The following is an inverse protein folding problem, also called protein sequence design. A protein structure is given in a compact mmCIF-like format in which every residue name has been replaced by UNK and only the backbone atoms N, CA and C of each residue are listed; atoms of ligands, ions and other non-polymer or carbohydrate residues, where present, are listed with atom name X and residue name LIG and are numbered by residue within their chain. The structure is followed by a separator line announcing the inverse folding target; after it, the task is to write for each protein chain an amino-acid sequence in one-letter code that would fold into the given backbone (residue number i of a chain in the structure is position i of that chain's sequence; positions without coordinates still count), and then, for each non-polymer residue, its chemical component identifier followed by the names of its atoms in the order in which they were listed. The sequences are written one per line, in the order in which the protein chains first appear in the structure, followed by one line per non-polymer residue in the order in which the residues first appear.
data_IF_287102812382
#
_entry.id   IF_287102812382
#
_cell.length_a   1.000
_cell.length_b   1.000
_cell.length_c   1.000
_cell.angle_alpha   90.00
_cell.angle_beta   90.00
_cell.angle_gamma   90.00
#
_symmetry.space_group_name_H-M   'P 1'
#
loop_
_entity.id
_entity.type
_entity.pdbx_description
1 polymer ?
#
# COMPACT_ATOMS: atom_id res chain seq x y z
N UNK A 1 15.64 6.01 -5.53
CA UNK A 1 14.68 6.50 -4.72
C UNK A 1 14.31 8.00 -5.15
N UNK A 2 12.77 8.47 -4.39
CA UNK A 2 12.64 9.39 -5.14
C UNK A 2 13.30 10.96 -3.81
N UNK A 3 13.39 11.71 -4.51
CA UNK A 3 14.02 12.67 -3.70
C UNK A 3 13.15 13.43 -2.76
N UNK A 4 11.78 13.63 -2.92
CA UNK A 4 10.81 14.43 -2.36
C UNK A 4 9.63 13.93 -2.81
N UNK A 5 8.88 13.35 -1.44
CA UNK A 5 7.48 13.29 -1.37
C UNK A 5 6.63 14.45 -1.42
N UNK A 6 6.05 15.32 -2.00
CA UNK A 6 4.89 16.59 -2.19
C UNK A 6 4.07 16.60 -0.57
N UNK A 7 3.95 17.52 0.08
CA UNK A 7 3.07 17.70 1.02
C UNK A 7 1.65 17.17 0.19
N UNK A 8 0.71 16.68 0.95
CA UNK A 8 -0.87 15.93 0.41
C UNK A 8 -1.25 15.79 1.63
N UNK A 9 -3.03 15.50 1.61
CA UNK A 9 -3.66 15.56 2.48
C UNK A 9 -3.55 14.16 2.11
N UNK A 10 -3.34 12.95 2.06
CA UNK A 10 -3.41 11.68 1.64
C UNK A 10 -2.02 10.92 0.84
N UNK A 11 -1.46 9.79 1.06
CA UNK A 11 -0.71 9.75 0.10
C UNK A 11 -1.17 7.79 -0.11
N UNK A 12 -1.69 7.71 -1.78
CA UNK A 12 -1.99 6.78 -2.22
C UNK A 12 -0.74 6.30 -3.29
N UNK A 13 -0.45 4.75 -2.22
CA UNK A 13 0.64 3.78 -2.85
C UNK A 13 -0.24 2.51 -3.83
N UNK A 14 -0.14 2.44 -5.08
CA UNK A 14 -0.40 1.21 -5.61
C UNK A 14 0.66 0.60 -6.67
N UNK A 15 0.50 -0.79 -6.40
CA UNK A 15 1.82 -1.59 -7.14
C UNK A 15 2.45 -0.93 -7.20
N UNK A 16 3.44 -0.75 -6.04
CA UNK A 16 4.82 0.08 -6.07
C UNK A 16 5.42 -0.60 -4.99
N UNK A 17 4.99 -0.42 -3.53
CA UNK A 17 5.98 -1.41 -2.50
C UNK A 17 6.53 -3.03 -3.12
N UNK A 18 6.19 -3.67 -4.13
CA UNK A 18 6.52 -5.20 -4.28
C UNK A 18 7.91 -4.56 -5.73
N UNK A 19 8.21 -3.89 -6.12
CA UNK A 19 9.10 -3.60 -6.78
C UNK A 19 10.32 -3.83 -5.77
N UNK A 20 10.44 -3.16 -4.68
CA UNK A 20 11.60 -2.92 -3.87
C UNK A 20 11.84 -3.88 -2.51
N UNK A 21 13.01 -3.60 -2.20
CA UNK A 21 12.95 -4.49 -0.87
C UNK A 21 12.83 -3.69 0.52
N UNK A 22 13.12 -4.29 1.52
CA UNK A 22 12.24 -4.04 3.03
C UNK A 22 12.49 -2.40 3.22
N UNK A 23 13.73 -2.49 3.07
CA UNK A 23 14.67 -1.36 3.70
C UNK A 23 14.05 -0.21 2.48
N UNK A 24 14.25 -0.06 1.52
CA UNK A 24 13.51 1.02 0.72
C UNK A 24 12.66 0.77 0.85
N UNK A 25 11.54 0.04 1.13
CA UNK A 25 10.03 0.01 1.59
C UNK A 25 9.81 1.01 2.60
N UNK A 26 10.61 0.60 3.66
CA UNK A 26 10.53 1.10 5.45
C UNK A 26 10.72 3.16 4.80
N UNK A 27 11.88 3.12 3.49
CA UNK A 27 12.10 4.65 3.60
C UNK A 27 10.70 5.43 2.79
N UNK A 28 10.43 4.50 1.89
CA UNK A 28 8.65 5.18 0.83
C UNK A 28 7.80 5.21 1.61
N UNK A 29 7.61 4.42 2.81
CA UNK A 29 6.60 5.01 4.26
C UNK A 29 6.72 5.76 4.73
N UNK A 30 7.94 6.33 5.64
CA UNK A 30 8.67 7.28 6.17
C UNK A 30 8.54 8.42 5.29
N UNK A 31 8.35 8.25 4.01
CA UNK A 31 8.72 9.55 3.59
C UNK A 31 7.03 10.20 3.07
N UNK A 32 6.17 9.31 3.00
CA UNK A 32 4.79 9.20 2.73
C UNK A 32 4.51 10.10 3.89
N UNK A 33 5.21 8.99 5.27
CA UNK A 33 4.39 9.76 6.45
C UNK A 33 4.81 11.46 6.45
N UNK A 34 6.21 11.56 6.82
CA UNK A 34 6.26 12.92 6.52
C UNK A 34 5.61 14.11 5.56
N UNK A 35 5.40 13.94 4.73
CA UNK A 35 4.33 14.30 3.62
C UNK A 35 2.90 14.69 3.74
N UNK A 36 2.44 14.43 5.16
CA UNK A 36 0.92 14.14 5.12
C UNK A 36 0.63 14.71 6.76
N UNK A 37 -0.66 15.52 7.10
CA UNK A 37 -0.69 15.84 8.48
C UNK A 37 -0.79 14.53 9.49
N UNK A 38 -0.01 14.77 10.43
CA UNK A 38 0.03 13.54 11.60
C UNK A 38 -1.48 13.52 11.82
N UNK A 39 -2.44 14.15 12.32
CA UNK A 39 -3.93 13.93 13.01
C UNK A 39 -4.97 13.60 12.11
N UNK A 40 -4.44 14.48 10.56
CA UNK A 40 -5.61 13.46 9.48
C UNK A 40 -5.49 12.57 8.11
N UNK A 41 -3.86 12.79 8.22
CA UNK A 41 -3.57 12.08 7.21
C UNK A 41 -3.64 10.64 7.28
N UNK A 42 -3.71 9.93 5.56
CA UNK A 42 -3.57 8.86 5.65
C UNK A 42 -2.78 8.28 4.52
N UNK A 43 -2.36 7.14 4.87
CA UNK A 43 -1.56 6.50 3.82
C UNK A 43 -2.53 5.24 3.59
N UNK A 44 -2.68 5.46 1.78
CA UNK A 44 -3.09 4.25 1.46
C UNK A 44 -2.62 3.35 0.59
N UNK A 45 -2.43 1.84 0.61
CA UNK A 45 -1.59 0.99 0.38
C UNK A 45 -2.52 -0.11 -0.93
N UNK A 46 -2.63 -0.39 -1.88
CA UNK A 46 -3.02 -1.23 -2.72
C UNK A 46 -1.84 -2.13 -3.14
N UNK A 47 -1.53 -3.14 -2.77
CA UNK A 47 -0.62 -4.26 -3.16
C UNK A 47 -1.52 -5.81 -2.98
N UNK A 48 -0.71 -6.81 -3.42
CA UNK A 48 -1.43 -8.20 -3.24
C UNK A 48 -0.74 -8.49 -2.01
N UNK A 49 -1.12 -9.10 -1.07
CA UNK A 49 -0.74 -10.21 -0.06
C UNK A 49 -1.30 -11.44 -0.35
N UNK A 50 0.29 -11.86 -0.05
CA UNK A 50 0.38 -13.71 -0.19
C UNK A 50 -0.10 -14.12 1.46
N UNK A 51 -1.30 -14.45 1.63
CA UNK A 51 -1.46 -15.63 2.33
C UNK A 51 -0.60 -16.43 2.24
N UNK A 52 0.41 -17.48 3.40
CA UNK A 52 0.61 -18.74 3.61
C UNK A 52 -0.10 -19.90 3.84
N UNK A 53 -1.42 -19.68 4.16
CA UNK A 53 -2.45 -19.96 5.12
C UNK A 53 -3.14 -20.79 3.64
N UNK A 54 -3.28 -21.82 3.39
CA UNK A 54 -4.50 -22.52 1.98
C UNK A 54 -3.79 -22.27 0.36
N UNK A 55 -3.32 -23.13 0.26
CA UNK A 55 -3.77 -23.78 -0.97
C UNK A 55 -3.47 -22.97 -2.11
N UNK A 56 -2.38 -22.69 -2.68
CA UNK A 56 -2.17 -22.24 -3.62
C UNK A 56 -2.70 -22.67 -5.00
N UNK A 57 -4.02 -21.95 -5.55
CA UNK A 57 -4.44 -22.47 -6.44
C UNK A 57 -5.40 -20.68 -6.56
N UNK A 58 -4.98 -19.98 -7.43
CA UNK A 58 -5.65 -18.83 -8.12
C UNK A 58 -4.52 -17.70 -9.16
N UNK A 59 -3.85 -17.91 -10.10
CA UNK A 59 -3.24 -17.24 -10.98
C UNK A 59 -3.74 -16.39 -10.90
N UNK A 60 -2.86 -15.17 -11.40
CA UNK A 60 -3.23 -14.06 -12.04
C UNK A 60 -4.41 -13.15 -11.82
N UNK A 61 -5.87 -14.17 -12.04
CA UNK A 61 -7.37 -13.77 -12.10
C UNK A 61 -7.53 -12.65 -10.65
N UNK A 62 -7.23 -13.97 -9.52
CA UNK A 62 -7.89 -13.83 -8.29
C UNK A 62 -7.06 -12.71 -7.28
N UNK A 63 -6.12 -12.21 -8.01
CA UNK A 63 -5.07 -10.88 -7.78
C UNK A 63 -6.26 -9.64 -7.61
N UNK A 64 -7.30 -9.61 -8.84
CA UNK A 64 -7.90 -8.43 -9.13
C UNK A 64 -8.86 -8.55 -7.87
N UNK A 65 -9.65 -9.54 -7.24
CA UNK A 65 -11.04 -9.75 -6.57
C UNK A 65 -10.84 -9.30 -4.99
N UNK A 66 -9.00 -9.77 -4.74
CA UNK A 66 -8.36 -9.21 -3.51
C UNK A 66 -7.61 -7.90 -3.62
N UNK A 67 -7.74 -7.41 -4.82
CA UNK A 67 -6.97 -5.63 -4.80
C UNK A 67 -8.49 -4.87 -4.14
N UNK A 68 -9.44 -5.01 -5.02
CA UNK A 68 -11.10 -4.27 -4.87
C UNK A 68 -11.26 -4.35 -3.13
N UNK A 69 -11.50 -5.50 -2.99
CA UNK A 69 -11.31 -6.05 -1.42
C UNK A 69 -10.76 -5.34 -0.30
N UNK A 70 -9.25 -4.94 -0.67
CA UNK A 70 -8.33 -4.59 0.58
C UNK A 70 -8.68 -2.56 0.11
N UNK A 71 -9.17 -2.24 -0.93
CA UNK A 71 -9.65 -1.40 -0.95
C UNK A 71 -10.99 -0.56 -0.16
N UNK A 72 -11.83 -1.83 -0.27
CA UNK A 72 -12.50 -1.28 0.49
C UNK A 72 -12.33 -1.57 2.23
N UNK A 73 -11.91 -2.60 2.28
CA UNK A 73 -11.86 -3.03 4.11
C UNK A 73 -10.67 -1.64 4.55
N UNK A 74 -9.48 -1.05 4.32
CA UNK A 74 -8.99 0.18 4.25
C UNK A 74 -9.97 1.61 4.68
N UNK A 75 -10.91 1.33 3.32
CA UNK A 75 -12.06 2.65 3.58
C UNK A 75 -13.11 2.14 4.57
N UNK A 76 -13.49 0.71 5.10
CA UNK A 76 -14.38 1.11 6.39
C UNK A 76 -13.72 0.72 7.54
N UNK A 77 -12.45 0.81 7.84
CA UNK A 77 -11.84 1.19 8.96
C UNK A 77 -11.27 2.04 9.32
N UNK A 78 -11.68 3.67 8.86
CA UNK A 78 -11.48 4.18 9.32
C UNK A 78 -12.66 5.53 9.06
#
# INVERSE_FOLDING_TARGET
MFEIVPNADAAFLMSVLHDWGDDECIDILKNCREAIPKDTGKVMIVEAVIDEGEGQVYGRQACLIAKLLVVFLCIFHV
#
